data_IF_483057349941
#
_entry.id   IF_483057349941
#
_cell.length_a   1.000
_cell.length_b   1.000
_cell.length_c   1.000
_cell.angle_alpha   90.00
_cell.angle_beta   90.00
_cell.angle_gamma   90.00
#
_symmetry.space_group_name_H-M   'P 1'
#
loop_
_entity.id
_entity.type
_entity.pdbx_description
1 polymer ?
#
# COMPACT_ATOMS: atom_id res chain seq x y z
N UNK A 1 -18.27 -8.37 -8.89
CA UNK A 1 -19.45 -7.29 -8.45
C UNK A 1 -19.46 -6.98 -7.03
N UNK A 2 -18.46 -8.01 -6.26
CA UNK A 2 -18.40 -7.53 -4.75
C UNK A 2 -17.03 -7.06 -4.41
N UNK A 3 -15.92 -7.47 -5.21
CA UNK A 3 -14.72 -6.96 -4.58
C UNK A 3 -14.61 -5.35 -4.66
N UNK A 4 -14.93 -5.03 -6.14
CA UNK A 4 -15.45 -3.31 -6.04
C UNK A 4 -16.01 -2.40 -4.67
N UNK A 5 -17.03 -3.12 -4.26
CA UNK A 5 -17.41 -2.67 -2.98
C UNK A 5 -16.24 -2.18 -1.87
N UNK A 6 -16.09 -3.11 -1.51
CA UNK A 6 -14.89 -3.29 -0.44
C UNK A 6 -13.67 -2.69 -0.99
N UNK A 7 -13.32 -2.54 -1.84
CA UNK A 7 -12.14 -1.78 -2.46
C UNK A 7 -12.46 -0.02 -2.26
N UNK A 8 -13.86 0.30 -2.68
CA UNK A 8 -14.43 1.15 -2.20
C UNK A 8 -14.54 1.82 -1.37
N UNK A 9 -15.10 0.81 -0.20
CA UNK A 9 -15.32 1.61 0.94
C UNK A 9 -13.98 1.90 1.84
N UNK A 10 -12.97 1.20 1.24
CA UNK A 10 -11.62 1.49 1.93
C UNK A 10 -11.24 2.64 1.56
N UNK A 11 -11.14 2.75 0.14
CA UNK A 11 -11.03 3.97 -0.71
C UNK A 11 -11.40 5.43 0.39
N UNK A 12 -12.76 5.25 0.33
CA UNK A 12 -13.73 6.61 1.11
C UNK A 12 -13.29 6.40 2.13
N UNK A 13 -13.49 5.42 3.33
CA UNK A 13 -12.50 5.65 4.45
C UNK A 13 -10.99 6.16 4.46
N UNK A 14 -10.40 6.43 3.61
CA UNK A 14 -9.19 7.18 3.66
C UNK A 14 -9.11 8.52 3.36
N UNK A 15 -10.37 8.97 2.42
CA UNK A 15 -10.95 9.97 1.76
C UNK A 15 -11.40 11.26 3.39
N UNK A 16 -12.18 9.72 3.71
CA UNK A 16 -12.43 10.55 5.19
C UNK A 16 -11.37 11.63 6.55
N UNK A 17 -10.48 11.11 6.04
CA UNK A 17 -9.47 12.24 6.66
C UNK A 17 -9.52 13.07 6.45
N UNK A 18 -9.29 13.77 5.36
CA UNK A 18 -8.99 15.07 4.76
C UNK A 18 -9.82 16.24 5.64
N UNK A 19 -9.36 16.90 5.61
CA UNK A 19 -10.07 18.39 6.14
C UNK A 19 -11.32 19.01 5.81
N UNK A 20 -12.68 18.58 6.12
CA UNK A 20 -14.09 18.94 5.61
C UNK A 20 -14.57 17.67 4.44
N UNK A 21 -14.14 16.92 4.52
CA UNK A 21 -14.50 15.83 3.74
C UNK A 21 -15.45 14.76 4.62
N UNK A 22 -15.85 15.08 5.64
CA UNK A 22 -17.39 14.22 6.02
C UNK A 22 -17.25 15.20 7.52
N UNK A 23 -18.97 15.37 7.70
CA UNK A 23 -19.35 16.01 8.61
C UNK A 23 -18.87 15.03 9.84
N UNK A 24 -18.25 14.15 9.98
CA UNK A 24 -18.14 13.22 11.46
C UNK A 24 -16.61 13.13 11.71
N UNK A 25 -16.19 13.21 12.34
CA UNK A 25 -14.83 12.69 12.51
C UNK A 25 -14.63 11.02 12.66
N UNK A 26 -13.85 10.80 11.52
CA UNK A 26 -13.22 9.30 11.29
C UNK A 26 -13.45 8.84 12.45
N UNK A 27 -13.78 7.43 12.70
CA UNK A 27 -14.17 6.22 13.99
C UNK A 27 -12.88 5.59 14.13
N UNK A 28 -12.73 5.24 15.18
CA UNK A 28 -11.37 4.47 15.41
C UNK A 28 -11.51 3.40 14.65
N UNK A 29 -12.20 2.52 14.16
CA UNK A 29 -12.36 1.48 13.09
C UNK A 29 -11.30 1.93 12.06
N UNK A 30 -11.68 3.35 11.05
CA UNK A 30 -11.48 3.54 10.14
C UNK A 30 -9.79 3.91 10.11
N UNK A 31 -9.27 4.61 11.46
CA UNK A 31 -8.27 4.57 12.09
C UNK A 31 -7.60 3.59 11.98
N UNK A 32 -8.15 2.82 12.67
CA UNK A 32 -7.22 1.48 12.52
C UNK A 32 -6.69 0.49 10.99
N UNK A 33 -8.49 0.83 10.06
CA UNK A 33 -7.88 0.55 9.00
C UNK A 33 -7.03 1.61 8.13
N UNK A 34 -7.08 2.94 8.21
CA UNK A 34 -5.81 3.85 8.01
C UNK A 34 -4.66 2.90 8.35
N UNK A 35 -4.29 2.41 9.20
CA UNK A 35 -2.83 2.51 9.77
C UNK A 35 -2.77 1.03 9.36
N UNK A 36 -3.42 -0.04 9.09
CA UNK A 36 -3.47 -1.11 8.47
C UNK A 36 -2.81 -1.28 7.04
N UNK A 37 -3.75 -0.34 6.16
CA UNK A 37 -3.08 0.12 5.16
C UNK A 37 -1.82 0.63 4.69
N UNK A 38 -1.73 1.71 5.80
CA UNK A 38 -0.14 1.99 5.93
C UNK A 38 0.98 1.41 5.81
N UNK A 39 1.03 0.84 6.64
CA UNK A 39 1.32 -1.10 7.08
C UNK A 39 1.74 -1.66 6.31
N UNK A 40 0.90 -1.98 5.50
CA UNK A 40 0.58 -3.15 4.03
C UNK A 40 1.86 -2.64 3.16
N UNK A 41 1.52 -1.05 3.02
CA UNK A 41 2.35 -0.35 1.88
C UNK A 41 4.07 -0.33 2.63
N UNK A 42 4.04 -0.03 3.31
CA UNK A 42 5.46 0.11 4.04
C UNK A 42 6.27 -1.48 3.90
N UNK A 43 5.06 -2.32 3.95
CA UNK A 43 5.67 -4.13 3.53
C UNK A 43 5.91 -4.17 2.78
N UNK A 44 5.07 -3.70 1.66
CA UNK A 44 4.98 -4.36 0.38
C UNK A 44 6.23 -3.90 -0.42
N UNK A 45 6.95 -2.39 0.05
CA UNK A 45 8.07 -1.74 -0.03
C UNK A 45 9.62 -2.75 0.18
N UNK A 46 8.81 -3.63 1.18
CA UNK A 46 10.34 -4.28 1.91
C UNK A 46 10.02 -5.84 1.30
N UNK A 47 9.34 -6.40 0.60
CA UNK A 47 8.99 -7.89 0.51
C UNK A 47 8.15 -7.89 -0.11
N UNK A 48 8.69 -8.76 -2.00
CA UNK A 48 8.34 -9.09 -2.80
C UNK A 48 7.02 -9.71 -2.86
N UNK A 49 6.86 -10.76 -2.11
CA UNK A 49 5.91 -11.28 -1.66
C UNK A 49 4.53 -10.64 -0.81
N UNK A 50 4.99 -9.37 -0.35
CA UNK A 50 3.70 -8.75 0.43
C UNK A 50 3.43 -7.87 -0.86
N UNK A 51 4.09 -7.19 -1.47
CA UNK A 51 4.33 -6.78 -2.28
C UNK A 51 3.39 -7.36 -3.77
N UNK A 52 3.24 -8.40 -3.85
CA UNK A 52 2.12 -9.00 -4.83
C UNK A 52 1.02 -9.28 -3.99
N UNK A 53 0.71 -9.14 -3.06
CA UNK A 53 -0.71 -9.58 -2.44
C UNK A 53 -1.39 -7.62 -2.56
N UNK A 54 -0.18 -7.03 -2.29
CA UNK A 54 -0.52 -5.46 -2.60
C UNK A 54 -1.20 -4.97 -4.10
N UNK A 55 -0.44 -5.84 -4.69
CA UNK A 55 -0.65 -5.53 -6.24
C UNK A 55 -2.22 -6.26 -6.74
N UNK A 56 -2.35 -7.14 -6.28
CA UNK A 56 -3.68 -8.07 -6.64
C UNK A 56 -4.67 -7.20 -6.35
N UNK A 57 -4.98 -6.58 -5.03
CA UNK A 57 -5.66 -5.69 -4.61
C UNK A 57 -6.33 -3.97 -5.24
N UNK A 58 -4.84 -3.43 -5.62
CA UNK A 58 -4.62 -2.35 -6.26
C UNK A 58 -4.80 -2.45 -7.49
N UNK A 59 -4.85 -3.59 -8.08
CA UNK A 59 -5.60 -3.95 -9.66
C UNK A 59 -6.69 -4.43 -9.69
N UNK A 60 -7.67 -4.30 -8.63
CA UNK A 60 -8.40 -5.19 -8.78
C UNK A 60 -8.83 -6.43 -8.50
N UNK A 61 -7.82 -7.37 -9.13
CA UNK A 61 -7.51 -8.73 -9.17
C UNK A 61 -8.38 -9.66 -8.39
N UNK A 62 -8.33 -8.92 -7.01
CA UNK A 62 -8.33 -9.76 -5.90
C UNK A 62 -9.18 -8.71 -5.21
N UNK A 63 -10.15 -8.96 -3.79
CA UNK A 63 -10.53 -8.47 -2.79
C UNK A 63 -9.90 -8.42 -2.01
N UNK A 64 -9.99 -6.99 -1.34
CA UNK A 64 -9.44 -6.37 -0.37
C UNK A 64 -8.91 -7.28 0.98
N UNK A 65 -9.24 -8.54 1.21
CA UNK A 65 -9.46 -9.29 2.02
C UNK A 65 -7.85 -10.05 1.93
N UNK A 66 -7.74 -9.79 0.94
CA UNK A 66 -5.81 -10.69 0.42
C UNK A 66 -5.22 -10.12 0.91
N UNK A 67 -5.46 -8.88 1.48
CA UNK A 67 -4.41 -7.98 2.56
C UNK A 67 -4.13 -8.75 3.66
N UNK A 68 -5.26 -9.87 4.18
CA UNK A 68 -4.82 -10.32 5.34
C UNK A 68 -4.20 -12.32 5.42
N UNK A 69 -4.02 -12.39 4.20
CA UNK A 69 -3.24 -13.36 3.75
C UNK A 69 -2.04 -13.48 4.23
N UNK A 70 -1.47 -14.82 4.41
CA UNK A 70 -0.43 -15.35 4.61
C UNK A 70 1.16 -14.26 4.40
N UNK A 71 1.12 -14.04 2.43
CA UNK A 71 2.07 -13.49 1.96
C UNK A 71 1.89 -11.86 2.25
N UNK A 72 1.13 -10.94 3.44
CA UNK A 72 1.65 -10.07 3.79
C UNK A 72 1.14 -10.15 4.94
N UNK A 73 0.90 -10.95 5.76
CA UNK A 73 0.91 -10.99 7.64
C UNK A 73 2.43 -11.46 7.75
N UNK A 74 2.83 -12.07 7.39
CA UNK A 74 3.95 -13.01 7.24
C UNK A 74 4.90 -11.94 7.52
N UNK A 75 5.24 -11.28 6.01
CA UNK A 75 6.48 -10.23 6.32
C UNK A 75 6.31 -9.05 7.59
N UNK A 76 4.75 -8.75 7.48
CA UNK A 76 4.25 -7.63 8.49
C UNK A 76 4.56 -7.92 9.78
N UNK A 77 4.86 -9.08 10.46
CA UNK A 77 4.66 -9.41 11.87
C UNK A 77 6.49 -9.86 11.99
N UNK A 78 7.15 -10.62 11.04
CA UNK A 78 8.48 -10.23 11.00
C UNK A 78 9.50 -9.44 10.23
N UNK A 79 8.81 -8.15 10.10
CA UNK A 79 9.64 -7.43 9.99
C UNK A 79 10.44 -7.06 8.72
N UNK A 80 10.85 -5.96 7.86
CA UNK A 80 11.37 -6.01 6.83
C UNK A 80 13.07 -6.51 6.84
N UNK A 81 13.29 -7.48 6.21
CA UNK A 81 14.65 -8.23 6.02
C UNK A 81 15.44 -7.49 5.14
N UNK A 82 15.26 -6.43 4.48
CA UNK A 82 16.15 -5.91 3.74
C UNK A 82 16.14 -4.20 4.51
N UNK A 83 16.71 -3.43 4.27
CA UNK A 83 17.44 -1.88 5.12
C UNK A 83 16.72 -1.51 3.51
N UNK A 84 16.68 -0.18 4.08
CA UNK A 84 15.84 1.15 2.95
C UNK A 84 17.01 1.48 2.12
N UNK A 85 16.52 1.27 0.64
CA UNK A 85 17.58 2.14 0.12
C UNK A 85 17.79 3.23 0.19
N UNK A 86 19.10 3.81 0.08
CA UNK A 86 18.94 5.22 0.60
C UNK A 86 19.40 6.30 -0.91
N UNK A 87 19.39 5.56 -1.69
CA UNK A 87 19.33 5.74 -3.30
C UNK A 87 18.84 5.14 -4.26
N UNK A 88 18.10 5.66 -5.63
CA UNK A 88 17.46 4.95 -6.32
C UNK A 88 19.01 3.79 -6.72
N UNK A 89 18.60 2.87 -7.42
CA UNK A 89 19.43 1.81 -7.56
C UNK A 89 20.14 1.77 -8.76
N UNK A 90 20.12 2.71 -9.78
CA UNK A 90 19.87 2.96 -11.11
C UNK A 90 21.64 2.94 -11.84
N UNK A 91 21.91 2.14 -12.64
CA UNK A 91 23.04 2.09 -13.31
C UNK A 91 23.42 3.37 -13.82
N UNK A 92 24.49 3.96 -14.19
CA UNK A 92 25.31 4.74 -14.82
C UNK A 92 24.59 5.13 -16.23
N UNK A 93 24.38 4.45 -16.89
CA UNK A 93 23.29 4.57 -18.36
C UNK A 93 22.26 4.70 -18.18
N UNK A 94 21.35 4.40 -17.17
CA UNK A 94 19.95 4.87 -16.63
C UNK A 94 20.21 5.78 -16.21
N UNK A 95 21.11 6.73 -15.74
CA UNK A 95 20.95 7.83 -14.11
C UNK A 95 21.35 8.50 -15.48
N UNK A 96 22.27 8.40 -16.35
CA UNK A 96 22.34 9.79 -17.57
C UNK A 96 21.16 9.94 -18.62
N UNK A 97 20.81 8.36 -18.74
CA UNK A 97 19.27 8.80 -19.75
C UNK A 97 18.02 9.42 -18.94
N UNK A 98 18.19 9.19 -17.96
CA UNK A 98 17.23 10.44 -16.87
C UNK A 98 17.47 11.27 -17.08
N UNK A 99 18.82 12.14 -16.92
CA UNK A 99 18.92 13.49 -16.41
C UNK A 99 19.51 14.11 -18.33
N UNK A 100 19.38 13.22 -19.26
CA UNK A 100 19.41 14.61 -20.34
C UNK A 100 17.85 14.62 -21.05
N UNK A 101 18.37 16.47 -21.21
CA UNK A 101 16.87 16.70 -21.74
C UNK A 101 16.32 16.58 -22.97
N UNK A 102 15.19 16.33 -23.27
CA UNK A 102 14.62 15.59 -24.31
C UNK A 102 14.87 16.87 -25.78
#
# INVERSE_FOLDING_TARGET
>A
SRPVAGAWDLAVGQDAFYPGAADTPPTALERFLARFVDRAVATGARSPRALGALLDVMSLEKPATRLFSADMLVPMLFGPKKPLLQEAPLTETERKAATTPR
#
